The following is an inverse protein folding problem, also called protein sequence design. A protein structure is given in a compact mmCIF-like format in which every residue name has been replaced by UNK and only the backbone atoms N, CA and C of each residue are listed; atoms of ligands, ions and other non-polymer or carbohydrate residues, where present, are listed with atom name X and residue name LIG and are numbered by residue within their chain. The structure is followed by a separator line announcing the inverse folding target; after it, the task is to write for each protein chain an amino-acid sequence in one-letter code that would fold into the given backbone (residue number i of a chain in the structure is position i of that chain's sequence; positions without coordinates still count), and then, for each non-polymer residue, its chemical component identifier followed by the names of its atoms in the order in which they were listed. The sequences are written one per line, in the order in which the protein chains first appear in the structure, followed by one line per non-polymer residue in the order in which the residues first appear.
data_IF_643231829477
#
_entry.id   IF_643231829477
#
_cell.length_a   1.000
_cell.length_b   1.000
_cell.length_c   1.000
_cell.angle_alpha   90.00
_cell.angle_beta   90.00
_cell.angle_gamma   90.00
#
_symmetry.space_group_name_H-M   'P 1'
#
loop_
_entity.id
_entity.type
_entity.pdbx_description
1 polymer ?
#
# COMPACT_ATOMS: atom_id res chain seq x y z
N UNK A 1 -3.71 -15.47 -11.89
CA UNK A 1 -2.25 -14.92 -12.90
C UNK A 1 -1.13 -15.89 -12.48
N UNK A 2 -0.09 -16.61 -12.58
CA UNK A 2 1.16 -17.77 -12.41
C UNK A 2 2.30 -16.41 -12.36
N UNK A 3 2.78 -16.59 -10.91
CA UNK A 3 3.72 -15.71 -10.49
C UNK A 3 5.58 -15.96 -10.58
N UNK A 4 5.40 -17.67 -11.51
CA UNK A 4 6.79 -17.97 -11.81
C UNK A 4 7.33 -16.93 -12.89
N UNK A 5 8.20 -16.63 -12.90
CA UNK A 5 9.04 -16.01 -13.49
C UNK A 5 8.46 -13.64 -13.91
N UNK A 6 7.40 -13.73 -13.18
CA UNK A 6 7.06 -12.50 -13.43
C UNK A 6 7.40 -11.56 -12.75
N UNK A 7 8.28 -10.06 -13.65
CA UNK A 7 8.85 -9.04 -13.30
C UNK A 7 7.74 -8.38 -12.17
N UNK A 8 8.20 -7.90 -11.01
CA UNK A 8 7.33 -7.37 -9.89
C UNK A 8 8.46 -6.43 -9.31
N UNK A 9 8.33 -4.55 -9.64
CA UNK A 9 7.81 -3.43 -9.00
C UNK A 9 7.53 -3.64 -7.64
N UNK A 10 8.15 -3.24 -6.83
CA UNK A 10 7.38 -3.03 -5.35
C UNK A 10 8.29 -1.81 -4.84
N UNK A 11 7.16 -0.52 -4.61
CA UNK A 11 6.80 0.33 -3.91
C UNK A 11 7.24 0.45 -2.49
N UNK A 12 8.08 1.29 -1.53
CA UNK A 12 8.45 0.99 -0.33
C UNK A 12 8.43 -0.43 0.34
N UNK A 13 9.32 -1.52 -0.89
CA UNK A 13 9.44 -2.44 -0.56
C UNK A 13 10.84 -3.21 0.23
N UNK A 14 11.07 -2.60 0.90
CA UNK A 14 12.50 -2.25 2.03
C UNK A 14 11.86 -2.81 3.37
N UNK A 15 10.39 -2.55 3.56
CA UNK A 15 9.96 -2.81 4.89
C UNK A 15 8.26 -3.01 4.96
N UNK A 16 8.07 -3.97 5.83
CA UNK A 16 6.55 -3.89 6.09
C UNK A 16 5.88 -5.10 5.23
N UNK A 17 4.58 -4.12 5.15
CA UNK A 17 3.71 -5.49 3.92
C UNK A 17 4.31 -5.24 2.78
N UNK A 18 5.43 -3.98 1.80
CA UNK A 18 6.23 -4.34 0.46
C UNK A 18 6.94 -5.68 0.81
N UNK A 19 7.91 -5.56 1.71
CA UNK A 19 8.98 -6.59 2.32
C UNK A 19 8.48 -7.92 2.33
N UNK A 20 7.51 -7.90 2.98
CA UNK A 20 7.17 -9.15 3.39
C UNK A 20 6.25 -9.72 1.70
N UNK A 21 5.73 -8.88 0.79
CA UNK A 21 5.09 -9.58 -0.12
C UNK A 21 6.21 -9.75 -0.79
N UNK A 22 7.26 -8.62 -1.08
CA UNK A 22 8.54 -9.01 -1.84
C UNK A 22 8.83 -10.76 -1.38
N UNK A 23 9.37 -11.00 -0.22
CA UNK A 23 8.73 -12.58 0.34
C UNK A 23 8.61 -13.73 -0.56
N UNK A 24 6.82 -13.08 -0.55
CA UNK A 24 5.92 -14.23 -0.73
C UNK A 24 5.89 -14.45 -1.96
N UNK A 25 6.24 -13.28 -2.84
CA UNK A 25 6.74 -13.34 -4.01
C UNK A 25 7.59 -13.78 -4.87
N UNK A 26 8.81 -13.97 -4.15
CA UNK A 26 10.22 -14.03 -4.31
C UNK A 26 9.92 -15.86 -4.12
N UNK A 27 9.80 -16.15 -2.94
CA UNK A 27 9.21 -17.77 -3.47
C UNK A 27 8.28 -18.58 -4.12
N UNK A 28 7.87 -17.49 -4.80
CA UNK A 28 7.08 -17.96 -6.26
C UNK A 28 7.63 -17.81 -7.74
N UNK A 29 8.97 -17.59 -7.28
CA UNK A 29 9.71 -17.11 -8.31
C UNK A 29 9.73 -15.90 -9.57
N UNK A 30 9.35 -15.12 -8.54
CA UNK A 30 9.09 -13.61 -9.26
C UNK A 30 10.33 -13.52 -8.97
N UNK A 31 10.68 -12.17 -10.46
CA UNK A 31 11.58 -11.69 -10.35
C UNK A 31 11.67 -10.07 -9.78
N UNK A 32 12.14 -9.41 -8.74
CA UNK A 32 11.88 -8.20 -7.86
C UNK A 32 12.84 -7.30 -8.60
N UNK A 33 12.14 -6.24 -8.72
CA UNK A 33 13.00 -4.61 -7.89
C UNK A 33 12.08 -4.00 -6.31
N UNK A 34 12.78 -4.25 -5.77
CA UNK A 34 12.32 -2.93 -5.05
C UNK A 34 12.80 -2.15 -4.38
N UNK A 35 11.88 -0.94 -4.01
CA UNK A 35 12.50 0.20 -3.94
C UNK A 35 11.77 0.97 -2.38
N UNK A 36 12.68 2.00 -1.99
CA UNK A 36 13.20 2.75 -0.84
C UNK A 36 13.84 3.63 -0.56
N UNK A 37 13.34 4.90 0.24
CA UNK A 37 14.11 5.98 0.67
C UNK A 37 15.27 5.61 0.86
N UNK A 38 15.63 4.84 2.03
CA UNK A 38 16.75 4.84 2.56
C UNK A 38 17.60 3.73 2.31
N UNK A 39 18.67 4.18 1.25
CA UNK A 39 19.46 3.11 0.97
C UNK A 39 19.71 1.63 1.66
N UNK A 40 20.99 2.00 2.74
CA UNK A 40 20.69 0.78 4.24
C UNK A 40 19.78 0.13 4.01
N UNK A 41 18.41 0.38 4.06
CA UNK A 41 17.10 -0.60 4.29
C UNK A 41 17.24 -1.55 2.84
N UNK A 42 17.17 -0.90 1.71
CA UNK A 42 16.95 -1.08 0.61
C UNK A 42 18.00 -2.14 0.10
N UNK A 43 19.15 -2.34 0.40
CA UNK A 43 20.60 -2.64 0.42
C UNK A 43 20.08 -4.20 1.28
N UNK A 44 19.93 -3.85 2.72
CA UNK A 44 19.43 -4.82 3.21
C UNK A 44 18.31 -5.93 3.26
N UNK A 45 16.92 -5.36 2.90
CA UNK A 45 16.16 -6.08 1.98
C UNK A 45 16.31 -7.43 0.30
N UNK A 46 17.48 -6.51 -0.01
CA UNK A 46 17.47 -7.28 -1.02
C UNK A 46 18.33 -8.19 -0.44
N UNK A 47 19.70 -8.36 -0.01
CA UNK A 47 20.54 -9.16 0.60
C UNK A 47 19.39 -10.24 1.24
N UNK A 48 18.82 -9.94 2.09
CA UNK A 48 17.72 -10.85 2.97
C UNK A 48 16.98 -11.67 1.76
N UNK A 49 16.77 -11.06 0.56
CA UNK A 49 15.84 -11.94 -0.45
C UNK A 49 16.71 -12.75 -1.32
N UNK A 50 18.31 -12.00 -1.29
CA UNK A 50 19.06 -13.11 -2.17
C UNK A 50 19.26 -14.48 -1.39
N UNK A 51 19.14 -14.39 -0.25
CA UNK A 51 19.92 -15.13 0.69
C UNK A 51 19.07 -16.59 0.41
N UNK A 52 17.39 -16.25 0.33
CA UNK A 52 16.77 -17.63 -0.19
C UNK A 52 16.64 -17.54 -1.43
N UNK A 53 17.80 -17.11 -2.15
CA UNK A 53 18.08 -17.86 -3.80
C UNK A 53 17.33 -16.76 -5.06
N UNK A 54 16.91 -15.93 -4.30
CA UNK A 54 15.30 -14.44 -5.28
C UNK A 54 16.43 -14.03 -6.27
N UNK A 55 16.27 -13.55 -7.90
CA UNK A 55 16.36 -12.72 -8.46
C UNK A 55 15.78 -11.07 -8.12
N UNK A 56 16.50 -10.50 -7.05
CA UNK A 56 16.21 -9.46 -6.69
C UNK A 56 17.24 -8.35 -6.81
N UNK A 57 16.63 -6.96 -6.92
CA UNK A 57 17.69 -5.76 -6.85
C UNK A 57 16.68 -4.71 -6.56
N UNK A 58 17.40 -3.86 -6.34
CA UNK A 58 17.06 -2.65 -5.34
C UNK A 58 17.27 -1.10 -5.77
N UNK A 59 17.11 -0.18 -5.72
CA UNK A 59 17.16 0.81 -5.90
C UNK A 59 16.44 2.16 -4.79
N UNK A 60 17.39 2.73 -4.79
CA UNK A 60 16.93 4.14 -3.73
C UNK A 60 16.51 5.34 -4.30
N UNK A 61 15.23 5.58 -3.93
CA UNK A 61 14.57 6.69 -4.67
C UNK A 61 13.62 6.95 -3.68
N UNK A 62 12.81 8.28 -3.82
CA UNK A 62 11.78 8.86 -3.51
C UNK A 62 10.59 9.16 -4.59
N UNK A 63 9.86 8.30 -4.08
CA UNK A 63 8.28 7.75 -5.17
C UNK A 63 7.65 9.81 -5.39
N UNK A 64 8.38 9.89 -3.84
CA UNK A 64 7.55 11.60 -4.08
C UNK A 64 7.84 12.17 -5.07
N UNK A 65 8.95 12.59 -5.29
CA UNK A 65 9.90 12.89 -6.39
C UNK A 65 9.93 12.90 -7.58
N UNK A 66 9.08 13.55 -8.75
CA UNK A 66 9.64 13.72 -10.08
C UNK A 66 10.72 12.54 -10.53
N UNK A 67 11.83 12.83 -10.11
CA UNK A 67 13.40 12.19 -10.31
C UNK A 67 13.38 10.95 -9.53
N UNK A 68 12.66 10.78 -8.80
CA UNK A 68 12.49 9.31 -7.65
C UNK A 68 11.95 8.29 -8.56
N UNK A 69 10.96 9.03 -8.79
CA UNK A 69 9.62 8.01 -9.96
C UNK A 69 10.82 7.78 -11.04
N UNK A 70 11.28 8.51 -12.58
CA UNK A 70 11.99 8.18 -13.22
C UNK A 70 12.70 7.23 -12.90
N UNK A 71 13.45 7.42 -11.86
CA UNK A 71 14.89 6.25 -11.24
C UNK A 71 14.55 4.94 -11.34
N UNK A 72 13.05 5.03 -10.46
CA UNK A 72 12.31 3.51 -9.72
C UNK A 72 11.91 2.85 -11.63
N UNK A 73 11.53 3.72 -12.31
CA UNK A 73 10.98 2.81 -13.60
C UNK A 73 12.45 2.92 -14.79
N UNK A 74 13.36 3.54 -14.36
CA UNK A 74 14.54 3.30 -15.49
C UNK A 74 15.33 1.71 -14.68
N UNK A 75 15.40 1.79 -13.70
CA UNK A 75 15.80 0.88 -12.50
C UNK A 75 15.14 -0.66 -13.14
N UNK A 76 13.35 -0.46 -13.17
CA UNK A 76 12.67 -1.86 -13.51
C UNK A 76 13.09 -1.76 -15.11
N UNK A 77 13.30 -1.01 -16.11
CA UNK A 77 13.77 -1.61 -17.36
C UNK A 77 14.86 -1.84 -17.60
N UNK A 78 15.91 -1.70 -17.07
CA UNK A 78 17.13 -1.87 -17.29
C UNK A 78 16.88 -3.47 -16.21
N UNK A 79 17.09 -3.62 -14.72
CA UNK A 79 17.12 -4.87 -14.34
C UNK A 79 16.04 -6.28 -14.63
N UNK A 80 15.22 -5.54 -14.94
CA UNK A 80 14.02 -6.55 -15.15
C UNK A 80 13.58 -6.83 -16.70
N UNK A 81 14.07 -5.82 -17.75
CA UNK A 81 14.04 -5.79 -18.91
C UNK A 81 12.21 -5.58 -19.20
N UNK A 82 11.52 -5.33 -18.54
CA UNK A 82 9.76 -4.97 -18.77
C UNK A 82 9.27 -5.43 -17.10
N UNK A 83 8.18 -5.35 -17.21
CA UNK A 83 7.45 -5.46 -15.92
C UNK A 83 5.90 -5.80 -15.93
N UNK A 84 5.64 -7.12 -15.26
CA UNK A 84 4.63 -7.75 -15.08
C UNK A 84 3.64 -6.95 -14.53
N UNK A 85 4.32 -7.04 -13.37
CA UNK A 85 3.38 -6.29 -11.86
C UNK A 85 3.84 -4.96 -11.37
N UNK A 86 3.34 -3.45 -11.06
CA UNK A 86 3.46 -2.63 -10.35
C UNK A 86 3.13 -2.77 -9.19
N UNK A 87 3.40 -2.45 -8.14
CA UNK A 87 2.93 -2.71 -6.37
C UNK A 87 3.40 -1.45 -6.05
N UNK A 88 2.33 -0.59 -6.29
CA UNK A 88 2.09 0.32 -5.22
C UNK A 88 1.94 0.56 -4.18
N UNK A 89 3.10 -0.01 -3.05
CA UNK A 89 3.02 0.14 -1.21
C UNK A 89 3.45 1.11 -0.63
N UNK A 90 4.37 2.10 -1.09
CA UNK A 90 5.02 3.10 -0.46
C UNK A 90 3.65 4.20 0.01
N UNK A 91 3.83 4.66 1.30
CA UNK A 91 3.32 5.19 1.88
C UNK A 91 3.89 5.78 3.00
N UNK A 92 2.94 6.74 3.50
CA UNK A 92 3.04 8.05 4.77
C UNK A 92 2.08 8.10 5.60
N UNK A 93 1.79 8.37 6.57
CA UNK A 93 0.82 8.50 7.47
C UNK A 93 1.47 9.60 8.68
N UNK A 94 0.42 10.87 8.81
CA UNK A 94 0.29 11.11 9.71
C UNK A 94 -1.29 11.53 10.44
N UNK A 95 -1.72 11.11 11.87
CA UNK A 95 -2.31 11.14 12.85
C UNK A 95 -2.67 12.28 13.38
N UNK A 96 -3.81 13.13 13.66
CA UNK A 96 -3.94 14.61 14.65
C UNK A 96 -5.29 14.92 14.64
N UNK A 97 -5.36 16.21 15.28
CA UNK A 97 -6.39 17.49 14.95
C UNK A 97 -5.80 17.61 13.62
N UNK A 98 -6.66 17.88 12.67
CA UNK A 98 -6.66 18.42 11.08
C UNK A 98 -5.39 20.09 11.03
N UNK A 99 -6.11 20.77 12.42
CA UNK A 99 -5.33 22.03 13.05
C UNK A 99 -4.28 22.14 13.11
N UNK A 100 -3.59 20.65 14.05
CA UNK A 100 -2.45 20.50 14.40
C UNK A 100 -1.33 19.95 13.37
N UNK A 101 -1.91 19.28 12.46
CA UNK A 101 -1.08 18.79 11.51
C UNK A 101 -0.70 19.93 10.76
N UNK A 102 0.44 19.85 10.45
CA UNK A 102 1.77 21.12 9.41
C UNK A 102 1.35 20.55 7.67
N UNK A 103 1.55 21.81 7.25
CA UNK A 103 0.91 21.45 5.67
C UNK A 103 1.70 20.95 4.42
N UNK A 104 3.18 20.42 5.33
CA UNK A 104 4.24 19.71 4.37
C UNK A 104 4.14 18.57 4.89
N UNK A 105 3.59 18.06 6.10
CA UNK A 105 3.19 16.68 6.34
C UNK A 105 1.87 16.49 5.81
N UNK A 106 0.56 17.55 5.45
CA UNK A 106 -0.01 17.15 4.39
C UNK A 106 -0.02 17.15 2.91
N UNK A 107 0.93 17.59 2.70
CA UNK A 107 1.92 17.35 1.20
C UNK A 107 2.60 16.06 0.85
N UNK A 108 2.98 15.98 1.91
CA UNK A 108 3.85 14.66 1.80
C UNK A 108 2.99 13.29 1.66
N UNK A 109 2.35 13.16 2.50
CA UNK A 109 0.87 11.95 2.61
C UNK A 109 0.09 12.31 1.29
N UNK A 110 -0.41 13.27 0.16
CA UNK A 110 -0.76 13.39 -0.93
C UNK A 110 0.13 12.91 -2.07
N UNK A 111 1.74 13.56 -2.04
CA UNK A 111 2.54 13.13 -2.68
C UNK A 111 2.40 11.40 -2.78
N UNK A 112 2.50 10.85 -1.33
CA UNK A 112 3.10 9.59 -1.21
C UNK A 112 2.38 8.46 -1.92
N UNK A 113 0.96 8.85 -1.62
CA UNK A 113 0.38 7.90 -1.36
C UNK A 113 -1.16 7.68 -2.17
N UNK A 114 -0.93 9.45 -2.85
CA UNK A 114 -1.68 9.47 -4.31
C UNK A 114 -0.94 9.55 -5.65
N UNK A 115 -0.29 10.83 -5.62
CA UNK A 115 0.56 11.12 -6.54
C UNK A 115 1.19 10.36 -7.20
N UNK A 116 1.82 9.85 -6.37
CA UNK A 116 2.96 8.75 -6.94
C UNK A 116 2.84 7.63 -7.15
N UNK A 117 1.83 6.88 -6.63
CA UNK A 117 0.82 5.80 -7.70
C UNK A 117 0.24 6.26 -8.42
N UNK A 118 0.14 7.20 -9.38
CA UNK A 118 -0.93 7.49 -10.30
C UNK A 118 0.14 7.50 -11.46
N UNK A 119 1.31 8.50 -11.28
CA UNK A 119 2.43 9.02 -11.95
C UNK A 119 3.31 7.81 -12.43
N UNK A 120 3.49 6.90 -11.56
CA UNK A 120 3.79 5.44 -11.77
C UNK A 120 3.34 4.46 -12.43
N UNK A 121 1.61 4.36 -12.38
CA UNK A 121 0.93 3.46 -13.10
C UNK A 121 0.79 4.08 -14.31
N UNK A 122 1.05 5.58 -14.69
CA UNK A 122 0.77 6.50 -15.96
C UNK A 122 2.15 5.35 -16.52
N UNK A 123 3.45 5.87 -15.91
CA UNK A 123 4.72 5.49 -16.43
C UNK A 123 4.60 3.62 -16.72
N UNK A 124 3.98 2.71 -16.17
CA UNK A 124 4.40 1.66 -16.27
C UNK A 124 3.38 1.17 -17.20
N UNK A 125 2.13 1.38 -17.41
CA UNK A 125 1.40 0.93 -18.59
C UNK A 125 1.81 0.82 -19.94
N UNK A 126 2.56 1.42 -20.33
CA UNK A 126 3.70 0.89 -21.67
C UNK A 126 4.03 -0.48 -21.90
N UNK A 127 4.58 -0.92 -20.69
CA UNK A 127 5.70 -1.45 -20.15
C UNK A 127 4.14 -2.76 -19.78
N UNK A 128 3.44 -2.57 -19.23
CA UNK A 128 2.22 -3.88 -18.77
C UNK A 128 1.77 -4.27 -19.58
N UNK A 129 1.18 -3.53 -21.07
CA UNK A 129 0.74 -3.67 -22.52
C UNK A 129 1.56 -4.29 -23.18
N UNK A 130 2.65 -4.07 -22.81
CA UNK A 130 4.02 -5.06 -24.55
C UNK A 130 3.82 -6.38 -24.16
N UNK A 131 3.59 -6.89 -23.11
CA UNK A 131 3.86 -8.80 -22.49
C UNK A 131 2.32 -8.83 -22.96
N UNK A 132 1.39 -8.71 -23.34
CA UNK A 132 -0.17 -9.20 -24.14
C UNK A 132 -0.76 -9.21 -21.94
N UNK A 133 -0.27 -8.12 -21.18
CA UNK A 133 -0.92 -7.80 -20.27
C UNK A 133 -0.55 -7.98 -19.05
N UNK A 134 -0.72 -7.75 -17.55
CA UNK A 134 -0.03 -7.35 -16.25
C UNK A 134 -0.86 -6.69 -15.86
N UNK A 135 -0.16 -6.70 -14.02
CA UNK A 135 -1.85 -6.26 -12.79
C UNK A 135 -0.72 -4.96 -12.50
N UNK A 136 -1.40 -4.29 -12.11
CA UNK A 136 -1.50 -2.88 -11.31
C UNK A 136 -2.10 -3.45 -9.93
N UNK A 137 -1.23 -3.38 -8.29
CA UNK A 137 -1.91 -3.53 -7.21
C UNK A 137 -1.59 -1.98 -6.33
N UNK A 138 -2.46 -1.59 -5.74
CA UNK A 138 -2.67 -0.50 -5.29
C UNK A 138 -2.99 -0.68 -3.76
N UNK A 139 -2.24 -0.63 -2.74
CA UNK A 139 -1.97 -0.58 -0.81
C UNK A 139 -2.63 0.69 -0.92
N UNK A 140 -3.91 0.52 -0.18
CA UNK A 140 -4.79 1.52 0.15
C UNK A 140 -4.55 1.47 1.90
N UNK A 141 -5.68 1.37 2.09
CA UNK A 141 -5.85 0.84 3.51
C UNK A 141 -7.74 0.97 3.91
N UNK A 142 -8.31 0.14 5.04
CA UNK A 142 -9.38 -0.26 5.22
C UNK A 142 -9.86 1.48 5.87
N UNK A 143 -8.93 2.42 6.48
CA UNK A 143 -9.56 3.55 6.59
C UNK A 143 -10.59 4.43 5.39
N UNK A 144 -9.89 3.58 3.87
CA UNK A 144 -10.45 4.48 2.71
C UNK A 144 -12.21 3.65 2.45
N UNK A 145 -12.71 2.61 3.49
CA UNK A 145 -13.83 2.40 3.59
C UNK A 145 -14.57 2.66 4.49
N UNK A 146 -13.55 2.99 5.43
CA UNK A 146 -14.51 3.58 6.76
C UNK A 146 -13.79 4.72 7.61
N UNK A 147 -13.93 5.86 7.33
CA UNK A 147 -12.55 7.02 7.68
C UNK A 147 -12.98 6.78 9.42
N UNK A 148 -11.73 7.12 10.16
CA UNK A 148 -11.36 6.88 11.61
C UNK A 148 -11.34 8.65 11.87
N UNK A 149 -11.92 9.11 13.08
CA UNK A 149 -11.19 10.84 13.25
C UNK A 149 -9.66 10.70 13.46
N UNK A 150 -9.46 12.00 13.42
CA UNK A 150 -8.04 12.22 13.47
C UNK A 150 -7.06 11.76 12.54
N UNK A 151 -7.73 11.02 11.70
CA UNK A 151 -6.95 10.47 9.85
C UNK A 151 -7.25 11.33 9.01
N UNK A 152 -7.94 12.26 9.10
CA UNK A 152 -8.45 12.67 7.71
C UNK A 152 -7.95 12.94 6.75
N UNK A 153 -7.00 13.71 6.59
CA UNK A 153 -5.92 13.62 5.18
C UNK A 153 -5.41 12.23 5.00
N UNK A 154 -5.19 11.23 5.89
CA UNK A 154 -4.96 10.17 5.47
C UNK A 154 -5.88 8.98 4.72
N UNK A 155 -7.22 9.14 5.31
CA UNK A 155 -8.42 8.80 4.56
C UNK A 155 -8.75 8.91 3.55
N UNK A 156 -8.89 10.52 2.61
CA UNK A 156 -8.67 11.17 2.12
C UNK A 156 -7.78 10.66 0.85
N UNK A 157 -6.56 10.93 1.16
CA UNK A 157 -5.44 9.75 0.24
C UNK A 157 -5.81 8.73 -0.40
N UNK A 158 -6.00 7.72 1.04
CA UNK A 158 -6.01 6.23 0.81
C UNK A 158 -7.47 5.69 -0.19
N UNK A 159 -8.59 6.89 -0.06
CA UNK A 159 -9.77 6.69 -0.52
C UNK A 159 -9.56 7.63 -2.10
N UNK A 160 -9.22 8.24 -2.50
CA UNK A 160 -9.13 8.58 -3.71
C UNK A 160 -7.82 7.70 -4.50
N UNK A 161 -6.76 6.77 -3.90
CA UNK A 161 -5.96 5.45 -3.90
C UNK A 161 -6.84 4.65 -4.59
N UNK A 162 -7.82 4.59 -3.91
CA UNK A 162 -8.84 3.40 -3.86
C UNK A 162 -10.03 3.32 -5.48
N UNK A 163 -10.28 4.93 -5.35
CA UNK A 163 -11.04 5.42 -6.21
C UNK A 163 -10.75 5.61 -7.64
N UNK A 164 -8.91 5.86 -7.85
CA UNK A 164 -8.11 5.65 -9.13
C UNK A 164 -8.12 4.36 -9.52
N UNK A 165 -7.79 3.75 -8.31
CA UNK A 165 -7.74 1.99 -9.13
C UNK A 165 -9.05 1.56 -9.52
N UNK A 166 -10.58 2.00 -8.88
CA UNK A 166 -11.46 1.87 -9.74
C UNK A 166 -11.91 1.94 -10.87
N UNK A 167 -11.65 3.11 -11.06
CA UNK A 167 -11.72 4.14 -12.85
C UNK A 167 -11.00 3.41 -13.78
N UNK A 168 -9.17 3.62 -13.04
CA UNK A 168 -8.58 2.54 -13.90
C UNK A 168 -8.72 1.42 -14.46
N UNK A 169 -9.09 0.58 -13.27
CA UNK A 169 -9.71 -0.97 -13.53
C UNK A 169 -11.14 -1.13 -14.54
N UNK A 170 -11.75 -0.26 -14.94
CA UNK A 170 -12.72 -0.11 -15.76
C UNK A 170 -12.17 0.91 -17.29
N UNK A 171 -11.20 1.30 -17.38
CA UNK A 171 -11.08 2.30 -18.39
C UNK A 171 -9.75 1.06 -19.07
N UNK A 172 -9.21 0.36 -17.83
CA UNK A 172 -8.24 -1.16 -18.80
C UNK A 172 -8.98 -2.36 -19.03
N UNK A 173 -10.45 -2.27 -18.97
CA UNK A 173 -10.86 -3.66 -19.15
C UNK A 173 -10.60 -3.93 -20.51
N UNK A 174 -10.27 -4.73 -21.11
CA UNK A 174 -9.95 -4.92 -22.32
C UNK A 174 -8.90 -5.05 -22.79
N UNK A 175 -7.91 -4.63 -22.27
CA UNK A 175 -6.58 -3.98 -22.74
C UNK A 175 -5.72 -5.15 -22.11
N UNK A 176 -5.94 -5.89 -21.20
CA UNK A 176 -5.33 -7.05 -20.61
C UNK A 176 -4.62 -6.68 -19.53
N UNK A 177 -4.11 -5.32 -19.02
CA UNK A 177 -3.96 -4.84 -17.76
C UNK A 177 -5.35 -5.05 -16.67
N UNK A 178 -4.35 -5.58 -15.56
CA UNK A 178 -5.66 -5.82 -14.30
C UNK A 178 -5.55 -5.12 -13.31
N UNK A 179 -6.29 -4.36 -12.31
CA UNK A 179 -6.28 -3.42 -11.32
C UNK A 179 -6.63 -4.10 -9.52
N UNK A 180 -5.86 -4.31 -8.99
CA UNK A 180 -5.86 -4.87 -7.46
C UNK A 180 -6.30 -4.13 -6.59
N UNK A 181 -7.26 -3.44 -5.92
CA UNK A 181 -6.96 -2.65 -4.60
C UNK A 181 -6.85 -3.31 -3.36
N UNK A 182 -6.22 -3.28 -2.33
CA UNK A 182 -5.94 -4.20 -1.03
C UNK A 182 -6.17 -2.97 -0.37
N UNK A 183 -6.69 -3.75 0.93
CA UNK A 183 -7.20 -2.42 2.21
C UNK A 183 -6.73 -3.45 3.15
N UNK A 184 -5.84 -3.06 3.60
CA UNK A 184 -5.12 -3.80 5.28
C UNK A 184 -6.18 -3.12 6.03
N UNK A 185 -5.92 -3.90 7.32
CA UNK A 185 -6.13 -3.10 8.50
C UNK A 185 -5.15 -2.94 9.45
N UNK A 186 -4.98 -2.57 10.80
CA UNK A 186 -3.74 -1.88 11.39
C UNK A 186 -2.98 -3.26 11.28
N UNK A 187 -1.40 -3.06 10.51
CA UNK A 187 -0.28 -4.20 10.71
C UNK A 187 0.48 -3.65 10.97
N UNK A 188 1.03 -4.99 11.80
CA UNK A 188 2.53 -4.82 12.32
C UNK A 188 3.41 -4.49 11.77
N UNK A 189 3.94 -3.14 11.51
CA UNK A 189 5.22 -2.82 10.67
C UNK A 189 5.71 -1.58 11.38
N UNK A 190 6.77 -0.79 11.02
CA UNK A 190 7.33 0.12 11.31
C UNK A 190 6.98 1.14 11.11
N UNK A 191 5.84 1.12 10.20
CA UNK A 191 5.03 2.52 9.92
C UNK A 191 3.83 2.56 11.51
N UNK A 192 3.34 1.49 11.83
CA UNK A 192 2.99 1.65 13.61
C UNK A 192 3.53 1.76 14.38
N UNK A 193 4.93 1.99 14.46
CA UNK A 193 6.11 2.24 15.72
C UNK A 193 5.36 3.14 16.59
N UNK A 194 5.07 4.21 16.42
CA UNK A 194 4.47 5.41 16.76
C UNK A 194 2.81 5.23 17.53
N UNK A 195 1.94 4.75 17.05
CA UNK A 195 0.71 4.39 17.22
C UNK A 195 0.76 3.42 18.23
N UNK A 196 0.05 4.52 19.47
CA UNK A 196 -0.07 3.60 20.73
C UNK A 196 -1.47 3.10 21.23
N UNK A 197 -2.68 3.34 20.08
CA UNK A 197 -4.00 2.89 20.13
C UNK A 197 -3.66 1.76 20.11
N UNK A 198 -4.62 1.22 21.09
CA UNK A 198 -5.14 -0.55 21.73
C UNK A 198 -6.37 -1.19 21.33
N UNK A 199 -5.81 -2.28 22.06
CA UNK A 199 -7.67 -3.36 22.13
C UNK A 199 -8.81 -2.37 22.81
N UNK A 200 -8.79 -2.01 23.55
CA UNK A 200 -9.29 -0.38 24.52
C UNK A 200 -10.14 0.88 23.61
N UNK A 201 -9.45 0.38 22.73
CA UNK A 201 -10.24 1.92 21.47
C UNK A 201 -10.55 0.90 20.14
N UNK A 202 -10.54 -0.49 20.41
CA UNK A 202 -11.07 -1.14 19.14
C UNK A 202 -10.05 -1.27 17.93
N UNK A 203 -8.24 -0.96 18.48
CA UNK A 203 -7.07 -1.21 17.63
C UNK A 203 -6.48 -2.38 17.82
N UNK A 204 -6.22 -3.51 16.51
CA UNK A 204 -5.71 -4.54 16.98
C UNK A 204 -5.13 -4.79 15.77
N UNK A 205 -3.88 -5.23 15.73
CA UNK A 205 -2.77 -5.22 14.45
C UNK A 205 -2.48 -6.86 13.70
N UNK A 206 -2.55 -7.21 12.96
CA UNK A 206 -2.53 -8.51 11.54
C UNK A 206 -0.72 -8.37 11.38
N UNK A 207 -0.40 -9.55 11.35
CA UNK A 207 1.22 -9.45 10.70
C UNK A 207 1.50 -9.43 9.59
N UNK A 208 2.73 -8.39 9.30
CA UNK A 208 2.74 -7.93 7.59
C UNK A 208 2.89 -9.46 6.75
N UNK A 209 2.90 -10.66 7.28
CA UNK A 209 2.86 -11.56 6.54
C UNK A 209 1.52 -12.18 5.87
N UNK A 210 0.56 -12.32 7.24
CA UNK A 210 -0.64 -12.41 6.92
C UNK A 210 -1.19 -11.23 5.69
N UNK A 211 -0.67 -10.66 5.83
CA UNK A 211 -1.01 -9.27 4.58
C UNK A 211 -0.85 -9.63 3.31
N UNK A 212 0.35 -10.16 3.52
CA UNK A 212 1.62 -10.48 2.01
C UNK A 212 1.11 -11.77 1.51
N UNK A 213 0.72 -12.88 2.06
CA UNK A 213 -0.22 -14.04 1.95
C UNK A 213 -1.58 -13.66 1.00
N UNK A 214 -2.75 -12.47 1.74
CA UNK A 214 -3.55 -12.47 0.88
C UNK A 214 -3.38 -11.48 -0.48
N UNK A 215 -2.42 -10.33 -0.11
CA UNK A 215 -2.04 -10.07 -1.49
C UNK A 215 -1.57 -10.84 -2.66
N UNK A 216 -0.80 -11.84 -2.74
CA UNK A 216 -0.50 -13.00 -3.05
C UNK A 216 -2.04 -13.83 -3.67
N UNK A 217 -2.60 -13.96 -2.84
CA UNK A 217 -3.82 -14.92 -3.22
C UNK A 217 -4.37 -14.17 -3.97
N UNK A 218 -4.41 -12.93 -3.61
CA UNK A 218 -5.28 -11.63 -4.23
C UNK A 218 -4.73 -11.57 -5.97
N UNK A 219 -3.34 -11.57 -6.10
CA UNK A 219 -2.57 -11.54 -7.56
C UNK A 219 -2.92 -12.74 -8.37
N UNK A 220 -3.10 -14.09 -7.30
CA UNK A 220 -2.82 -15.11 -7.77
C UNK A 220 -4.49 -15.35 -8.94
N UNK A 221 -5.77 -15.31 -8.10
CA UNK A 221 -6.86 -15.13 -8.25
C UNK A 221 -7.57 -13.65 -9.19
N UNK A 222 -6.83 -13.35 -9.65
CA UNK A 222 -7.16 -11.45 -10.14
C UNK A 222 -8.11 -10.93 -9.55
N UNK A 223 -7.92 -11.27 -8.36
CA UNK A 223 -9.04 -10.76 -7.06
C UNK A 223 -8.89 -8.84 -7.61
N UNK A 224 -10.49 -8.48 -7.98
CA UNK A 224 -10.50 -6.68 -7.99
C UNK A 224 -10.38 -6.16 -6.97
N UNK A 225 -10.59 -6.68 -5.41
CA UNK A 225 -10.53 -6.03 -3.63
C UNK A 225 -9.66 -7.26 -3.08
N UNK A 226 -9.00 -7.10 -2.34
CA UNK A 226 -8.62 -7.64 -0.90
C UNK A 226 -8.52 -6.83 0.53
N UNK A 227 -9.94 -6.96 0.70
CA UNK A 227 -10.17 -6.21 2.32
C UNK A 227 -9.38 -6.92 3.29
N UNK A 228 -8.85 -6.61 4.56
CA UNK A 228 -8.56 -7.05 5.87
C UNK A 228 -9.45 -6.46 6.88
N UNK A 229 -9.24 -7.61 7.74
CA UNK A 229 -9.79 -7.21 9.58
C UNK A 229 -11.30 -7.93 9.81
N UNK A 230 -11.11 -8.67 8.86
CA UNK A 230 -12.07 -9.87 9.16
C UNK A 230 -13.40 -9.58 9.46
N UNK A 231 -14.67 -9.66 10.54
CA UNK A 231 -15.74 -10.20 10.37
C UNK A 231 -16.13 -8.87 10.79
N UNK A 232 -15.40 -7.91 11.83
CA UNK A 232 -15.91 -6.81 12.78
C UNK A 232 -15.59 -5.70 11.57
N UNK A 233 -14.48 -5.57 10.90
CA UNK A 233 -14.19 -4.77 10.15
C UNK A 233 -15.03 -4.42 8.72
N UNK A 234 -16.15 -6.13 8.55
CA UNK A 234 -17.06 -5.95 7.29
C UNK A 234 -18.45 -5.19 7.99
N UNK A 235 -18.78 -5.96 9.16
CA UNK A 235 -19.77 -5.16 10.05
C UNK A 235 -19.52 -3.68 10.35
N UNK A 236 -18.29 -3.03 10.23
CA UNK A 236 -18.14 -1.77 10.68
C UNK A 236 -18.66 -0.88 9.58
N UNK A 237 -18.00 -1.48 8.25
CA UNK A 237 -18.28 -1.10 6.49
C UNK A 237 -20.09 -0.71 6.61
N UNK A 238 -20.40 -1.94 6.42
CA UNK A 238 -21.77 -2.24 6.54
C UNK A 238 -22.25 -0.99 6.99
N UNK A 239 -22.13 -1.18 8.42
CA UNK A 239 -23.36 -0.07 9.71
C UNK A 239 -22.48 1.34 9.24
N UNK A 240 -21.50 1.41 8.14
CA UNK A 240 -21.22 2.89 8.10
C UNK A 240 -21.42 3.08 6.29
N UNK A 241 -21.87 2.58 6.19
CA UNK A 241 -23.08 2.19 4.73
C UNK A 241 -24.15 2.80 5.11
N UNK A 242 -25.27 2.09 6.09
CA UNK A 242 -26.57 1.74 6.09
C UNK A 242 -26.96 2.82 7.77
N UNK A 243 -25.82 3.06 8.38
CA UNK A 243 -26.20 4.36 9.34
C UNK A 243 -24.59 4.86 9.96
N UNK A 244 -24.32 5.85 9.27
CA UNK A 244 -23.18 6.63 10.04
C UNK A 244 -23.33 7.18 10.70
N UNK A 245 -24.61 7.73 11.45
CA UNK A 245 -24.39 8.27 12.75
C UNK A 245 -24.52 7.35 13.58
N UNK A 246 -24.61 6.02 13.77
CA UNK A 246 -24.39 5.26 14.34
C UNK A 246 -22.55 4.61 14.68
N UNK A 247 -22.36 4.70 13.80
CA UNK A 247 -20.30 5.20 13.30
C UNK A 247 -20.29 6.25 14.20
N UNK A 248 -20.69 7.34 13.76
CA UNK A 248 -19.95 8.20 15.00
C UNK A 248 -20.80 8.29 16.21
N UNK A 249 -21.45 7.99 16.50
CA UNK A 249 -21.65 7.87 18.36
C UNK A 249 -20.57 6.98 18.80
N UNK A 250 -20.39 5.25 18.31
CA UNK A 250 -19.38 4.99 18.71
C UNK A 250 -17.89 5.23 18.87
N UNK A 251 -17.48 6.26 17.60
CA UNK A 251 -16.35 6.99 17.96
C UNK A 251 -16.71 8.33 18.71
N UNK A 252 -17.33 8.90 19.02
CA UNK A 252 -17.59 9.94 19.82
C UNK A 252 -17.85 8.99 21.50
N UNK A 253 -17.83 7.71 22.05
CA UNK A 253 -17.65 7.29 23.04
C UNK A 253 -16.21 6.49 23.50
N UNK A 254 -15.27 6.98 22.38
CA UNK A 254 -13.97 6.59 22.42
C UNK A 254 -12.83 7.56 22.08
N UNK A 255 -13.26 8.66 22.03
CA UNK A 255 -12.81 10.02 20.85
C UNK A 255 -11.65 10.07 21.59
N UNK A 256 -11.69 10.51 22.76
CA UNK A 256 -10.59 11.24 23.67
C UNK A 256 -9.46 10.39 24.15
N UNK A 257 -9.92 8.86 24.76
CA UNK A 257 -8.73 7.55 24.38
C UNK A 257 -7.98 7.00 23.33
N UNK A 258 -9.11 7.43 21.84
CA UNK A 258 -8.04 6.98 20.55
C UNK A 258 -7.57 8.18 20.10
N UNK A 259 -7.81 9.51 20.43
CA UNK A 259 -6.70 10.97 20.40
C UNK A 259 -5.19 10.69 20.83
N UNK A 260 -5.55 10.41 22.08
CA UNK A 260 -4.56 9.58 22.70
C UNK A 260 -3.63 9.18 22.58
N UNK A 261 -4.08 7.91 22.03
CA UNK A 261 -3.30 6.71 21.12
C UNK A 261 -2.67 7.20 19.94
N UNK A 262 -3.20 7.87 18.84
CA UNK A 262 -2.97 8.27 17.40
C UNK A 262 -2.53 9.22 17.62
N UNK A 263 -2.34 10.40 18.27
CA UNK A 263 -1.60 11.33 18.27
C UNK A 263 -0.01 11.78 17.80
N UNK A 264 0.86 10.45 18.52
CA UNK A 264 1.81 10.62 17.96
C UNK A 264 2.01 10.04 16.83
N UNK A 265 1.12 8.96 16.07
CA UNK A 265 1.20 8.25 15.29
C UNK A 265 2.12 9.13 13.88
N UNK A 266 3.48 8.76 13.47
CA UNK A 266 4.09 10.21 12.13
C UNK A 266 4.42 8.78 11.86
N UNK A 267 4.71 8.54 10.08
CA UNK A 267 5.46 7.77 9.56
C UNK A 267 5.68 8.17 8.36
N UNK A 268 6.39 9.51 7.93
CA UNK A 268 6.34 10.45 7.10
C UNK A 268 7.56 10.36 5.65
#
# INVERSE_FOLDING_TARGET
MNIDGKRVLITGGSSGIGLATAHALALRGARLLVTGRRSGLVDAAVDALRATGADVYGVAADVATEDGRAMTMAAATRYLGGLDILMNNAGAVRAGRLEEIQEDEIRTMIEVDLVAPIMLARAALPMLKAEGGGMIVNVSSSIALVALPFYATYAAVKAGLASFGESLRRELNGDGVHVLTVYPSGTDTPMMATNTAGADVGFSLESAAAVAAAILDGIEREAIAVVRGGPDRQAMIDLNRDDPRAVDARFLSIKAAFEQGVRPHKAL
#
